data_IF_148408494397
#
_entry.id   IF_148408494397
#
_cell.length_a   1.000
_cell.length_b   1.000
_cell.length_c   1.000
_cell.angle_alpha   90.00
_cell.angle_beta   90.00
_cell.angle_gamma   90.00
#
_symmetry.space_group_name_H-M   'P 1'
#
loop_
_entity.id
_entity.type
_entity.pdbx_description
1 polymer ?
#
# COMPACT_ATOMS: atom_id res chain seq x y z
N UNK A 1 -0.96 -6.34 -1.31
CA UNK A 1 -1.34 -5.26 -2.03
C UNK A 1 -0.11 -5.18 -3.60
N UNK A 2 -0.67 -4.67 -4.67
CA UNK A 2 -0.22 -5.10 -5.52
C UNK A 2 0.85 -3.60 -6.33
N UNK A 3 1.87 -3.58 -6.57
CA UNK A 3 2.11 -2.13 -7.08
C UNK A 3 1.48 -1.60 -8.25
N UNK A 4 0.22 -2.12 -8.96
CA UNK A 4 -0.57 -1.40 -9.35
C UNK A 4 -1.87 -0.44 -8.70
N UNK A 5 -1.35 -0.75 -7.40
CA UNK A 5 -1.92 0.26 -6.46
C UNK A 5 -1.39 1.96 -6.70
N UNK A 6 -0.23 1.61 -6.72
CA UNK A 6 0.18 2.98 -6.38
C UNK A 6 0.71 4.15 -7.90
N UNK A 7 -0.34 3.64 -8.83
CA UNK A 7 -0.33 4.65 -9.66
C UNK A 7 -1.14 6.24 -9.37
N UNK A 8 -1.93 5.96 -8.53
CA UNK A 8 -2.74 6.98 -8.52
C UNK A 8 -2.24 7.98 -7.21
N UNK A 9 -1.60 7.96 -6.14
CA UNK A 9 -1.17 8.39 -5.11
C UNK A 9 -0.05 9.65 -6.05
N UNK A 10 0.81 8.35 -6.85
CA UNK A 10 2.15 9.04 -7.59
C UNK A 10 1.72 10.57 -8.53
N UNK A 11 0.36 9.73 -8.92
CA UNK A 11 0.36 10.66 -10.70
C UNK A 11 -0.22 12.28 -9.47
N UNK A 12 -1.58 11.82 -8.58
CA UNK A 12 -1.75 12.94 -7.79
C UNK A 12 -0.89 14.02 -6.90
N UNK A 13 0.12 13.20 -6.48
CA UNK A 13 1.16 13.76 -5.96
C UNK A 13 0.64 14.56 -4.31
N UNK A 14 0.10 14.03 -3.82
CA UNK A 14 -0.60 14.90 -2.28
C UNK A 14 0.35 15.01 -1.88
N UNK A 15 1.19 13.92 -1.74
CA UNK A 15 2.46 13.85 -0.69
C UNK A 15 3.54 14.95 -0.97
N UNK A 16 3.01 15.71 -1.79
CA UNK A 16 3.76 17.03 -1.87
C UNK A 16 3.74 18.03 -0.82
N UNK A 17 2.16 17.98 -0.46
CA UNK A 17 1.65 18.64 0.60
C UNK A 17 2.69 18.44 2.07
N UNK A 18 3.15 17.67 1.97
CA UNK A 18 4.28 17.16 3.51
C UNK A 18 5.02 17.79 2.86
N UNK A 19 5.66 17.86 1.69
CA UNK A 19 6.77 18.74 1.90
C UNK A 19 6.78 19.95 1.85
N UNK A 20 5.64 20.86 2.41
CA UNK A 20 5.74 22.33 3.07
C UNK A 20 6.38 22.45 3.82
N UNK A 21 6.67 22.12 4.84
CA UNK A 21 7.23 22.10 6.00
C UNK A 21 9.21 22.35 5.73
N UNK A 22 9.55 20.97 5.02
CA UNK A 22 10.56 21.52 4.63
C UNK A 22 11.27 22.13 3.46
N UNK A 23 9.99 23.09 2.56
CA UNK A 23 10.59 23.72 1.81
C UNK A 23 9.88 25.20 2.50
N UNK A 24 9.48 25.70 3.56
CA UNK A 24 9.69 26.50 4.76
C UNK A 24 10.59 26.91 5.57
N UNK A 25 11.37 25.69 5.85
CA UNK A 25 12.20 25.73 6.25
C UNK A 25 14.01 25.69 5.17
N UNK A 26 13.86 25.90 3.94
CA UNK A 26 14.98 25.96 3.09
C UNK A 26 15.39 25.16 2.68
N UNK A 27 15.07 23.71 2.77
CA UNK A 27 15.68 22.30 2.43
C UNK A 27 16.13 22.10 1.16
N UNK A 28 16.70 21.95 0.69
CA UNK A 28 16.99 21.85 -1.41
C UNK A 28 16.27 20.69 -1.65
N UNK A 29 15.93 20.74 -2.76
CA UNK A 29 14.66 19.69 -3.85
C UNK A 29 15.74 18.88 -3.87
N UNK A 30 17.12 18.54 -3.64
CA UNK A 30 18.16 17.76 -4.00
C UNK A 30 18.21 16.74 -3.16
N UNK A 31 18.19 16.51 -1.72
CA UNK A 31 18.04 16.14 -0.90
C UNK A 31 17.03 15.08 -0.74
N UNK A 32 16.02 15.51 -1.48
CA UNK A 32 14.64 14.52 -1.54
C UNK A 32 15.01 13.74 -2.83
N UNK A 33 15.62 14.56 -4.21
CA UNK A 33 16.22 13.13 -4.97
C UNK A 33 17.10 12.62 -4.93
N UNK A 34 18.23 12.55 -3.57
CA UNK A 34 19.55 11.61 -3.29
C UNK A 34 18.44 10.76 -1.97
N UNK A 35 17.49 10.74 -1.25
CA UNK A 35 17.17 10.15 -0.08
C UNK A 35 15.72 8.66 -1.04
N UNK A 36 15.31 9.67 -2.01
CA UNK A 36 14.00 8.84 -2.69
C UNK A 36 14.61 7.24 -3.04
N UNK A 37 15.81 6.93 -3.75
CA UNK A 37 16.24 5.91 -4.19
C UNK A 37 16.88 4.85 -2.45
N UNK A 38 17.12 5.51 -1.97
CA UNK A 38 17.74 5.07 -0.61
C UNK A 38 16.37 4.43 0.10
N UNK A 39 15.06 5.40 0.28
CA UNK A 39 13.93 4.76 0.53
C UNK A 39 13.56 4.01 -0.13
N UNK A 40 13.36 3.59 -1.39
CA UNK A 40 12.90 2.77 -2.28
C UNK A 40 13.70 1.38 -2.02
N UNK A 41 14.80 1.91 -1.60
CA UNK A 41 15.87 0.16 -1.57
C UNK A 41 15.79 -0.16 -0.43
N UNK A 42 15.02 0.68 0.96
CA UNK A 42 15.03 0.10 1.83
C UNK A 42 13.25 -0.60 1.92
N UNK A 43 12.52 -0.14 1.20
CA UNK A 43 11.04 -0.29 0.80
C UNK A 43 11.24 -2.16 0.72
N UNK A 44 12.02 -2.32 -0.37
CA UNK A 44 12.53 -3.46 -1.25
C UNK A 44 13.15 -4.44 -0.16
N UNK A 45 13.67 -4.53 0.40
CA UNK A 45 14.31 -5.28 1.58
C UNK A 45 13.46 -5.46 2.83
N UNK A 46 12.83 -5.11 3.34
CA UNK A 46 11.60 -5.22 4.26
C UNK A 46 10.47 -6.58 3.55
N UNK A 47 10.44 -6.85 2.02
CA UNK A 47 9.36 -7.17 1.94
C UNK A 47 10.29 -8.43 1.77
N UNK A 48 10.60 -9.24 2.92
CA UNK A 48 11.04 -10.80 2.97
C UNK A 48 10.51 -11.74 4.42
N UNK A 49 10.58 -12.88 3.98
CA UNK A 49 10.10 -13.77 5.13
C UNK A 49 11.49 -14.51 6.20
N UNK A 50 12.53 -14.33 4.84
CA UNK A 50 13.76 -14.64 4.83
C UNK A 50 14.73 -14.21 6.44
N UNK A 51 14.41 -13.28 6.71
CA UNK A 51 14.87 -12.72 7.78
C UNK A 51 13.74 -12.20 9.23
N UNK A 52 14.14 -13.11 10.07
CA UNK A 52 13.57 -13.21 11.47
C UNK A 52 13.48 -11.56 11.95
N UNK A 53 13.57 -11.88 13.52
CA UNK A 53 13.80 -10.91 14.23
C UNK A 53 15.13 -10.28 14.36
N UNK A 54 15.23 -8.99 14.50
CA UNK A 54 16.75 -8.32 14.05
C UNK A 54 17.13 -8.06 15.29
N UNK A 55 16.63 -8.06 16.77
CA UNK A 55 17.00 -8.06 17.74
C UNK A 55 17.26 -6.39 18.14
N UNK A 56 18.50 -5.88 18.66
CA UNK A 56 18.21 -4.57 18.85
C UNK A 56 18.24 -3.28 17.55
N UNK A 57 18.46 -3.85 16.60
CA UNK A 57 17.59 -2.80 15.46
C UNK A 57 16.20 -2.42 15.26
N UNK A 58 15.54 -3.53 15.75
CA UNK A 58 14.14 -3.34 16.08
C UNK A 58 13.37 -2.02 17.37
N UNK A 59 14.97 -1.89 18.06
CA UNK A 59 13.69 -0.49 18.60
C UNK A 59 14.28 0.95 17.97
N UNK A 60 14.95 1.04 16.73
CA UNK A 60 15.00 2.11 16.26
C UNK A 60 14.92 2.09 14.55
N UNK A 61 14.63 0.72 13.74
CA UNK A 61 14.60 1.13 12.69
C UNK A 61 13.64 0.04 12.02
N UNK A 62 12.58 0.41 10.89
CA UNK A 62 11.53 -0.47 11.10
C UNK A 62 12.57 -1.81 10.25
N UNK A 63 11.83 -3.04 10.16
CA UNK A 63 13.01 -4.40 10.17
C UNK A 63 11.79 -4.71 9.30
N UNK A 64 12.27 -6.02 8.40
CA UNK A 64 10.95 -7.15 7.85
C UNK A 64 10.11 -7.79 8.90
N UNK A 65 10.39 -7.54 10.01
CA UNK A 65 9.12 -8.26 10.60
C UNK A 65 8.16 -7.29 11.29
N UNK A 66 8.84 -6.19 11.23
CA UNK A 66 7.84 -4.88 11.44
C UNK A 66 6.67 -4.82 10.04
N UNK A 67 7.03 -5.15 9.31
CA UNK A 67 6.88 -4.84 7.92
C UNK A 67 5.70 -5.56 7.54
N UNK A 68 5.94 -7.02 8.00
CA UNK A 68 5.32 -8.47 7.67
C UNK A 68 3.68 -7.59 8.67
N UNK A 69 3.63 -7.43 9.85
CA UNK A 69 3.17 -6.45 10.71
C UNK A 69 1.92 -5.40 9.83
N UNK A 70 2.56 -4.72 9.38
CA UNK A 70 1.83 -3.83 8.45
C UNK A 70 1.08 -4.13 7.26
N UNK A 71 1.65 -5.33 6.54
CA UNK A 71 1.06 -5.73 5.49
C UNK A 71 -0.24 -6.91 6.07
N UNK A 72 -0.21 -6.96 7.40
CA UNK A 72 -1.06 -8.42 7.71
C UNK A 72 -2.72 -8.08 7.45
N UNK A 73 -3.42 -8.87 7.59
CA UNK A 73 -5.12 -8.55 8.15
C UNK A 73 -5.86 -9.28 9.02
N UNK A 74 -4.75 -10.02 10.07
CA UNK A 74 -4.78 -10.23 11.01
C UNK A 74 -5.41 -9.07 11.76
N UNK A 75 -6.77 -9.41 12.57
CA UNK A 75 -7.33 -8.50 13.84
C UNK A 75 -6.32 -7.79 14.66
N UNK A 76 -5.27 -8.17 15.11
CA UNK A 76 -4.20 -7.43 15.87
C UNK A 76 -3.33 -6.89 15.25
N UNK A 77 -2.90 -7.20 13.89
CA UNK A 77 -1.83 -6.34 12.86
C UNK A 77 -2.90 -5.13 12.26
N UNK A 78 -4.10 -4.66 12.23
CA UNK A 78 -4.85 -4.05 11.56
C UNK A 78 -4.39 -2.62 12.05
N UNK A 79 -3.88 -1.83 11.00
CA UNK A 79 -3.52 -0.06 11.34
C UNK A 79 -2.49 -0.46 12.39
N UNK A 80 -1.48 -1.13 11.75
CA UNK A 80 0.06 -1.04 12.64
C UNK A 80 0.94 -0.67 11.96
N UNK A 81 2.35 -0.25 12.62
CA UNK A 81 3.61 -0.01 11.87
C UNK A 81 3.68 0.94 10.44
N UNK A 82 2.85 2.36 10.55
CA UNK A 82 3.36 2.66 9.25
C UNK A 82 4.10 3.54 8.96
N UNK A 83 5.01 3.58 9.78
CA UNK A 83 6.41 4.24 9.67
C UNK A 83 7.13 3.49 8.95
N UNK A 84 8.15 4.00 8.20
CA UNK A 84 8.85 3.48 6.70
C UNK A 84 10.52 3.53 6.79
N UNK A 85 11.24 4.25 8.07
CA UNK A 85 12.72 3.80 8.34
C UNK A 85 12.69 3.86 9.94
N UNK A 86 12.37 4.80 11.00
CA UNK A 86 12.47 5.04 12.09
C UNK A 86 10.67 4.27 12.53
N UNK A 87 10.93 3.17 13.25
CA UNK A 87 9.73 2.89 14.14
C UNK A 87 9.48 3.50 15.15
N UNK A 88 10.07 4.76 15.61
CA UNK A 88 10.25 5.47 17.11
C UNK A 88 8.27 5.99 17.03
N UNK A 89 8.13 6.56 15.54
CA UNK A 89 7.10 7.28 14.76
C UNK A 89 6.05 6.43 15.30
N UNK A 90 6.20 4.90 15.67
CA UNK A 90 4.36 4.11 15.20
C UNK A 90 4.85 4.06 17.03
N UNK A 91 5.79 4.00 17.59
CA UNK A 91 5.82 4.01 19.03
C UNK A 91 5.25 5.55 19.71
N UNK A 92 5.60 6.91 19.03
CA UNK A 92 4.97 8.07 19.36
C UNK A 92 3.07 7.80 19.45
N UNK A 93 3.22 7.29 18.12
CA UNK A 93 1.58 7.52 17.75
C UNK A 93 0.38 6.67 18.32
N UNK A 94 1.19 5.90 19.00
CA UNK A 94 0.83 4.50 19.39
C UNK A 94 0.13 3.30 18.39
N UNK A 95 0.70 3.46 17.17
CA UNK A 95 0.44 2.23 16.29
C UNK A 95 1.23 1.33 16.12
N UNK A 96 2.22 1.18 16.87
CA UNK A 96 3.54 0.29 16.71
C UNK A 96 3.06 -1.18 17.66
N UNK A 97 2.80 -2.28 16.83
CA UNK A 97 2.51 -3.65 16.81
C UNK A 97 4.33 -4.58 16.68
N UNK A 98 4.71 -5.54 17.70
CA UNK A 98 5.46 -6.37 17.20
C UNK A 98 5.14 -7.22 16.61
N UNK A 99 5.86 -8.03 15.94
CA UNK A 99 5.30 -9.69 15.24
C UNK A 99 4.85 -10.35 16.22
N UNK A 100 3.94 -11.20 16.51
CA UNK A 100 3.89 -12.22 18.14
C UNK A 100 4.26 -14.00 17.17
N UNK A 101 4.66 -14.17 18.24
CA UNK A 101 5.39 -15.85 17.83
C UNK A 101 3.94 -16.99 17.77
N UNK A 102 3.11 -16.55 18.55
CA UNK A 102 1.84 -17.20 18.54
C UNK A 102 1.38 -16.86 17.12
N UNK A 103 1.03 -15.92 16.13
CA UNK A 103 0.35 -15.19 15.10
C UNK A 103 0.82 -14.96 13.97
N UNK A 104 0.93 -16.16 13.26
CA UNK A 104 1.16 -15.21 11.82
C UNK A 104 0.81 -14.89 11.04
N UNK A 105 1.29 -13.75 10.26
CA UNK A 105 1.04 -12.62 9.33
C UNK A 105 0.43 -13.25 8.40
N UNK A 106 -0.98 -13.10 7.87
CA UNK A 106 -1.95 -13.49 7.10
C UNK A 106 -1.83 -11.91 5.98
N UNK A 107 -0.84 -12.20 5.14
CA UNK A 107 -0.87 -11.34 4.25
C UNK A 107 -2.06 -10.86 2.94
N UNK A 108 -3.06 -9.60 3.22
CA UNK A 108 -3.38 -8.92 2.10
C UNK A 108 -4.23 -7.34 2.65
N UNK A 109 -5.75 -7.59 1.82
CA UNK A 109 -6.18 -6.00 1.82
C UNK A 109 -8.00 -6.50 2.22
N UNK A 110 -8.27 -6.50 3.47
CA UNK A 110 -9.70 -6.45 3.74
C UNK A 110 -10.82 -6.23 2.72
N UNK A 111 -11.00 -5.57 2.09
CA UNK A 111 -11.60 -5.46 0.69
C UNK A 111 -10.90 -5.43 -0.63
N UNK A 112 -10.71 -6.79 -0.73
CA UNK A 112 -10.07 -6.92 -2.11
C UNK A 112 -10.53 -6.76 -3.86
N UNK A 113 -9.77 -5.81 -4.97
CA UNK A 113 -10.54 -5.95 -6.00
C UNK A 113 -10.75 -6.42 -6.44
N UNK A 114 -10.77 -7.76 -5.88
CA UNK A 114 -10.94 -9.54 -7.17
C UNK A 114 -10.82 -9.24 -8.85
N UNK A 115 -9.28 -8.64 -8.87
CA UNK A 115 -9.37 -7.79 -10.76
C UNK A 115 -8.07 -7.69 -10.58
N UNK A 116 -7.53 -8.21 -11.94
CA UNK A 116 -6.43 -7.48 -12.81
C UNK A 116 -6.36 -5.97 -13.68
N UNK A 117 -7.61 -5.65 -13.60
CA UNK A 117 -7.87 -4.49 -14.43
C UNK A 117 -6.83 -3.17 -13.66
N UNK A 118 -6.10 -2.60 -14.53
CA UNK A 118 -5.33 -1.56 -13.40
C UNK A 118 -6.27 -0.49 -13.17
N UNK A 119 -7.51 -0.46 -14.10
CA UNK A 119 -8.34 1.00 -13.87
C UNK A 119 -9.10 0.44 -12.34
N UNK A 120 -9.70 -0.46 -12.60
CA UNK A 120 -10.16 -0.43 -11.46
C UNK A 120 -9.49 -1.12 -10.32
N UNK A 121 -8.37 -1.73 -10.38
CA UNK A 121 -7.79 -1.80 -8.96
C UNK A 121 -7.18 -0.43 -8.09
N UNK A 122 -6.87 0.82 -9.27
CA UNK A 122 -6.20 1.59 -8.33
C UNK A 122 -7.64 3.06 -8.23
N UNK A 123 -9.02 2.48 -8.90
CA UNK A 123 -10.28 3.62 -8.77
C UNK A 123 -11.51 3.21 -7.87
N UNK A 124 -11.44 1.57 -7.31
CA UNK A 124 -12.42 0.91 -6.85
C UNK A 124 -12.52 1.76 -5.48
N UNK A 125 -11.55 1.68 -4.54
CA UNK A 125 -11.39 2.81 -3.45
C UNK A 125 -12.47 4.13 -3.84
N UNK A 126 -11.59 5.14 -4.58
CA UNK A 126 -11.82 6.07 -4.47
C UNK A 126 -13.91 6.38 -5.13
N UNK A 127 -14.04 5.77 -5.50
CA UNK A 127 -15.61 5.46 -6.15
C UNK A 127 -16.30 5.14 -5.08
N UNK A 128 -16.05 3.70 -4.79
CA UNK A 128 -16.85 3.51 -2.85
C UNK A 128 -16.52 4.54 -2.49
N UNK A 129 -15.78 5.71 -2.16
CA UNK A 129 -15.55 6.96 -0.84
C UNK A 129 -16.66 7.80 -2.09
N UNK A 130 -17.10 7.73 -2.96
CA UNK A 130 -18.01 8.89 -4.07
C UNK A 130 -19.28 7.89 -3.95
N UNK A 131 -19.60 7.18 -3.81
CA UNK A 131 -20.66 6.20 -3.62
C UNK A 131 -21.28 6.60 -2.20
N UNK A 132 -20.35 6.34 -1.04
CA UNK A 132 -20.64 6.60 0.13
C UNK A 132 -20.78 8.11 0.63
N UNK A 133 -20.15 8.69 0.35
CA UNK A 133 -20.86 10.68 -0.05
C UNK A 133 -21.66 10.36 -0.31
N UNK A 134 -22.04 9.88 -1.52
CA UNK A 134 -23.41 10.60 -2.38
C UNK A 134 -24.56 9.73 -0.90
N UNK A 135 -24.47 8.53 -0.87
CA UNK A 135 -25.56 7.92 0.36
C UNK A 135 -25.86 8.13 1.56
N UNK A 136 -24.84 8.86 2.10
CA UNK A 136 -24.85 9.13 3.64
C UNK A 136 -25.81 10.24 3.60
N UNK A 137 -27.11 10.04 4.92
CA UNK A 137 -27.36 10.94 5.12
C UNK A 137 -27.30 12.26 5.55
N UNK A 138 -26.17 12.55 6.74
CA UNK A 138 -26.10 13.82 7.04
C UNK A 138 -24.91 14.41 6.02
N UNK A 139 -24.96 15.50 5.87
CA UNK A 139 -24.34 16.69 5.29
C UNK A 139 -23.03 16.36 6.01
N UNK A 140 -22.41 16.48 7.25
CA UNK A 140 -21.20 16.51 8.14
C UNK A 140 -20.21 15.07 7.27
N UNK A 141 -21.01 13.65 7.08
CA UNK A 141 -20.63 12.68 6.93
C UNK A 141 -20.22 12.55 5.66
N UNK A 142 -21.59 13.28 4.57
CA UNK A 142 -20.23 13.55 2.89
C UNK A 142 -19.02 14.46 3.20
N UNK A 143 -18.90 15.28 4.30
CA UNK A 143 -17.63 16.13 4.13
C UNK A 143 -17.00 15.44 4.50
N UNK A 144 -16.84 15.23 6.05
CA UNK A 144 -15.22 14.05 6.77
C UNK A 144 -15.14 12.80 6.21
N UNK A 145 -15.80 12.09 5.73
CA UNK A 145 -15.52 10.96 4.66
C UNK A 145 -14.22 10.82 4.24
N UNK A 146 -13.42 11.62 3.58
CA UNK A 146 -12.24 12.21 2.93
C UNK A 146 -11.52 12.08 3.68
N UNK A 147 -11.63 12.74 5.02
CA UNK A 147 -10.36 12.58 6.18
C UNK A 147 -10.43 11.38 7.20
N UNK A 148 -11.26 10.30 6.74
CA UNK A 148 -12.01 9.59 8.15
C UNK A 148 -10.65 8.58 8.05
N UNK A 149 -10.45 7.43 8.94
CA UNK A 149 -9.46 6.05 8.81
C UNK A 149 -10.53 5.41 7.92
N UNK A 150 -9.00 4.20 6.79
CA UNK A 150 -9.73 3.80 6.07
C UNK A 150 -10.59 2.18 6.73
N UNK A 151 -11.66 2.29 5.81
CA UNK A 151 -12.98 1.70 6.70
C UNK A 151 -13.74 2.73 7.51
N UNK A 152 -13.55 3.57 7.25
CA UNK A 152 -15.02 4.31 8.31
C UNK A 152 -15.74 4.51 7.19
N UNK A 153 -16.98 4.34 7.66
CA UNK A 153 -18.11 4.84 6.81
C UNK A 153 -19.40 4.99 7.59
N UNK A 154 -20.23 6.04 6.71
CA UNK A 154 -21.73 6.48 7.74
C UNK A 154 -22.20 5.44 8.35
N UNK A 155 -22.88 5.35 9.08
CA UNK A 155 -23.59 4.74 9.60
C UNK A 155 -25.04 3.82 9.09
N UNK A 156 -25.27 4.82 8.39
CA UNK A 156 -26.66 4.30 7.29
C UNK A 156 -26.63 3.52 6.38
N UNK A 157 -25.00 4.27 5.50
CA UNK A 157 -24.04 3.43 4.46
C UNK A 157 -23.96 1.87 4.97
N UNK A 158 -23.71 2.22 5.85
CA UNK A 158 -22.53 0.56 6.44
C UNK A 158 -23.58 -0.26 6.71
N UNK A 159 -25.40 0.33 6.85
CA UNK A 159 -25.95 -1.09 7.04
C UNK A 159 -27.30 -1.15 5.89
N UNK A 160 -27.36 -0.32 4.66
CA UNK A 160 -27.94 0.06 3.77
C UNK A 160 -27.06 -0.87 2.95
N UNK A 161 -25.99 -0.73 2.63
CA UNK A 161 -24.95 -0.72 1.49
C UNK A 161 -23.99 -1.62 2.11
N UNK A 162 -23.60 -2.64 2.53
CA UNK A 162 -22.81 -3.90 3.07
C UNK A 162 -21.95 -4.21 1.91
N UNK A 163 -20.87 -4.02 2.66
CA UNK A 163 -19.43 -4.14 1.53
C UNK A 163 -18.98 -5.44 1.85
N UNK A 164 -18.42 -6.24 1.53
CA UNK A 164 -17.71 -7.29 1.52
C UNK A 164 -16.47 -7.88 1.93
N UNK A 165 -16.21 -7.44 3.64
CA UNK A 165 -15.20 -7.71 4.13
C UNK A 165 -14.21 -9.00 4.49
N UNK A 166 -13.37 -9.34 4.56
CA UNK A 166 -12.63 -10.87 4.99
C UNK A 166 -12.99 -10.76 6.57
N UNK A 167 -13.86 -11.84 6.86
CA UNK A 167 -13.92 -11.28 8.14
C UNK A 167 -13.25 -12.39 9.10
N UNK A 168 -12.44 -13.56 8.32
CA UNK A 168 -11.79 -14.63 8.63
C UNK A 168 -9.88 -14.56 7.69
N UNK A 169 -9.37 -14.27 7.80
CA UNK A 169 -7.69 -13.88 7.12
C UNK A 169 -7.52 -15.09 7.14
N UNK A 170 -7.34 -15.92 7.47
CA UNK A 170 -7.44 -17.85 7.05
C UNK A 170 -8.23 -18.24 6.35
N UNK A 171 -9.12 -18.24 5.92
CA UNK A 171 -10.37 -18.14 4.92
C UNK A 171 -10.09 -17.91 3.46
N UNK A 172 -8.78 -16.73 3.31
CA UNK A 172 -9.18 -15.42 2.44
C UNK A 172 -8.80 -16.34 1.18
N UNK A 173 -9.14 -16.53 0.07
CA UNK A 173 -9.10 -16.92 -1.30
C UNK A 173 -8.73 -16.17 -2.08
N UNK A 174 -7.59 -16.29 -2.75
CA UNK A 174 -6.62 -15.27 -3.40
C UNK A 174 -7.54 -15.41 -4.39
N UNK A 175 -7.48 -14.02 -5.18
CA UNK A 175 -8.04 -13.76 -6.51
C UNK A 175 -6.83 -14.16 -7.73
N UNK A 176 -7.42 -15.53 -8.17
CA UNK A 176 -6.83 -16.12 -9.13
C UNK A 176 -7.06 -16.27 -11.09
N UNK A 177 -6.80 -16.19 -11.98
CA UNK A 177 -7.60 -16.33 -13.16
C UNK A 177 -6.99 -17.23 -13.56
N UNK A 178 -8.30 -18.17 -14.02
CA UNK A 178 -7.26 -19.54 -15.16
C UNK A 178 -7.00 -19.03 -16.64
N UNK A 179 -5.82 -18.38 -17.01
CA UNK A 179 -5.34 -17.78 -18.12
C UNK A 179 -4.79 -18.52 -19.13
N UNK A 180 -5.58 -18.58 -20.51
CA UNK A 180 -4.90 -19.57 -21.59
C UNK A 180 -3.16 -19.45 -21.69
N UNK A 181 -3.22 -20.53 -22.37
CA UNK A 181 -1.73 -20.42 -22.88
C UNK A 181 -1.67 -19.10 -23.88
N UNK A 182 -2.04 -18.91 -24.37
CA UNK A 182 -2.06 -17.85 -25.56
C UNK A 182 -1.87 -16.23 -24.42
N UNK A 183 -2.45 -16.45 -23.45
CA UNK A 183 -2.55 -15.05 -22.96
C UNK A 183 -1.10 -14.83 -22.43
N UNK A 184 -0.74 -16.00 -21.34
CA UNK A 184 0.59 -16.61 -20.56
C UNK A 184 1.67 -15.99 -21.85
N UNK A 185 1.51 -16.97 -22.85
CA UNK A 185 2.62 -16.37 -24.09
C UNK A 185 2.35 -15.39 -24.65
N UNK A 186 1.52 -14.34 -24.57
CA UNK A 186 1.58 -13.24 -24.85
C UNK A 186 2.11 -12.23 -23.59
N UNK A 187 1.47 -12.35 -22.41
CA UNK A 187 2.74 -11.86 -21.58
C UNK A 187 4.25 -11.82 -21.44
N UNK A 188 4.51 -12.86 -21.69
CA UNK A 188 6.08 -13.26 -21.88
C UNK A 188 6.70 -12.54 -23.05
N UNK A 189 5.93 -12.74 -24.11
CA UNK A 189 6.01 -11.55 -25.29
C UNK A 189 6.17 -10.32 -25.30
N UNK A 190 5.60 -9.42 -24.45
CA UNK A 190 5.46 -8.18 -23.94
C UNK A 190 6.50 -8.12 -23.07
N UNK A 191 7.12 -9.11 -22.15
CA UNK A 191 8.04 -8.85 -21.20
C UNK A 191 9.45 -8.83 -21.96
N UNK A 192 9.67 -9.88 -22.71
CA UNK A 192 11.09 -9.77 -23.46
C UNK A 192 10.77 -8.91 -24.63
N UNK A 193 9.77 -8.11 -25.29
CA UNK A 193 9.96 -7.00 -26.02
C UNK A 193 10.04 -5.75 -25.07
N UNK A 194 9.61 -5.51 -24.22
CA UNK A 194 9.74 -4.45 -23.31
C UNK A 194 11.03 -4.68 -22.84
N UNK A 195 11.64 -5.89 -22.06
CA UNK A 195 12.91 -5.70 -22.01
C UNK A 195 14.35 -5.62 -22.80
N UNK A 196 14.30 -5.83 -24.15
CA UNK A 196 14.65 -5.39 -25.37
C UNK A 196 14.63 -4.12 -25.81
N UNK A 197 13.59 -3.69 -25.97
CA UNK A 197 13.50 -2.48 -25.99
C UNK A 197 14.50 -1.20 -25.06
N UNK A 198 14.11 -1.62 -23.74
CA UNK A 198 14.57 -1.01 -22.64
C UNK A 198 16.12 -0.60 -22.58
N UNK A 199 16.82 -1.96 -22.67
CA UNK A 199 17.91 -2.36 -23.16
C UNK A 199 18.86 -1.35 -24.59
N UNK A 200 17.84 -1.54 -25.53
CA UNK A 200 18.02 -0.72 -26.96
C UNK A 200 18.24 0.72 -26.39
N UNK A 201 17.20 1.44 -26.08
CA UNK A 201 17.13 2.77 -25.92
C UNK A 201 17.95 3.40 -24.99
N UNK A 202 18.54 2.77 -23.84
CA UNK A 202 19.64 2.97 -22.89
C UNK A 202 20.61 3.02 -23.59
N UNK A 203 21.59 2.02 -24.24
CA UNK A 203 22.68 2.10 -25.39
C UNK A 203 22.94 3.70 -26.07
N UNK A 204 21.59 3.90 -26.60
CA UNK A 204 21.62 5.11 -27.54
C UNK A 204 21.66 6.40 -26.67
N UNK A 205 21.29 6.49 -25.64
CA UNK A 205 21.24 8.16 -24.84
C UNK A 205 22.83 8.00 -24.06
N UNK A 206 23.87 7.45 -24.68
CA UNK A 206 25.08 7.20 -24.12
C UNK A 206 26.33 7.71 -24.94
N UNK A 207 25.76 7.85 -26.50
CA UNK A 207 26.19 8.61 -26.97
C UNK A 207 26.23 10.30 -27.01
#
# INVERSE_FOLDING_TARGET
>A
SCALRQSISNTLRFAAIFMIPAALVNIPPKYFAIMSPIHLFMQFWYHTRLIGNMGFLEYILVTPSHHRVHHAINPEYLDKNYSQIFIFWDKLFGTFQKELTDKEPVFGVLRPANTWNPIIINYKHLWQLIQDAWHADKIIDKMIIWFMPTGWRPANVDLEYPVNIIDNPKRQIKYSTNNSILVISWAWVHLIVTFFLVFHLDRKSVV
#
